data_IF_165964000222
#
_entry.id   IF_165964000222
#
_cell.length_a   1.000
_cell.length_b   1.000
_cell.length_c   1.000
_cell.angle_alpha   90.00
_cell.angle_beta   90.00
_cell.angle_gamma   90.00
#
_symmetry.space_group_name_H-M   'P 1'
#
loop_
_entity.id
_entity.type
_entity.pdbx_description
1 polymer ?
#
# COMPACT_ATOMS: atom_id res chain seq x y z
N UNK A 1 -50.87 -1.76 29.86
CA UNK A 1 -50.35 -0.63 28.86
C UNK A 1 -48.96 -1.03 28.38
N UNK A 2 -48.35 -1.42 27.07
CA UNK A 2 -46.81 -1.41 27.26
C UNK A 2 -46.13 -0.49 27.00
N UNK A 3 -45.53 0.11 27.59
CA UNK A 3 -44.12 1.19 27.46
C UNK A 3 -43.66 0.96 26.04
N UNK A 4 -43.03 2.04 25.77
CA UNK A 4 -42.52 1.66 24.23
C UNK A 4 -40.90 1.54 24.44
N UNK A 5 -40.30 1.01 23.82
CA UNK A 5 -38.73 0.50 23.78
C UNK A 5 -38.09 2.01 23.17
N UNK A 6 -37.49 2.17 24.74
CA UNK A 6 -36.21 2.92 24.67
C UNK A 6 -34.70 2.28 23.93
N UNK A 7 -34.64 1.31 23.36
CA UNK A 7 -33.71 0.23 23.05
C UNK A 7 -33.63 0.60 21.48
N UNK A 8 -34.58 0.50 21.20
CA UNK A 8 -34.24 0.71 19.65
C UNK A 8 -33.99 2.07 19.00
N UNK A 9 -34.46 3.47 19.67
CA UNK A 9 -33.77 4.64 19.16
C UNK A 9 -32.24 4.93 19.65
N UNK A 10 -31.57 4.56 20.48
CA UNK A 10 -30.13 4.67 20.40
C UNK A 10 -29.47 3.69 19.71
N UNK A 11 -29.80 2.48 19.63
CA UNK A 11 -28.96 1.91 18.54
C UNK A 11 -28.97 2.61 17.00
N UNK A 12 -30.43 3.39 16.40
CA UNK A 12 -30.30 3.66 15.48
C UNK A 12 -28.99 5.23 15.11
N UNK A 13 -29.68 5.73 16.14
CA UNK A 13 -28.74 7.12 16.52
C UNK A 13 -27.52 6.90 16.33
N UNK A 14 -26.65 5.41 17.24
CA UNK A 14 -25.41 4.61 17.04
C UNK A 14 -24.87 4.41 15.74
N UNK A 15 -25.96 3.66 15.04
CA UNK A 15 -26.04 3.45 13.80
C UNK A 15 -25.80 4.51 12.83
N UNK A 16 -25.98 5.36 12.91
CA UNK A 16 -26.27 6.58 12.25
C UNK A 16 -24.82 7.36 12.52
N UNK A 17 -24.23 7.30 13.46
CA UNK A 17 -23.16 7.80 13.74
C UNK A 17 -21.91 7.51 13.41
N UNK A 18 -21.85 5.85 13.33
CA UNK A 18 -21.06 5.19 12.73
C UNK A 18 -20.86 5.23 10.94
N UNK A 19 -21.83 5.49 10.82
CA UNK A 19 -21.93 5.42 9.33
C UNK A 19 -21.61 6.79 8.85
N UNK A 20 -21.59 7.77 9.79
CA UNK A 20 -21.48 9.23 9.08
C UNK A 20 -19.75 9.42 10.10
N UNK A 21 -19.28 8.91 10.67
CA UNK A 21 -17.98 8.81 10.54
C UNK A 21 -16.91 7.96 9.94
N UNK A 22 -17.66 6.76 9.75
CA UNK A 22 -17.34 6.00 8.14
C UNK A 22 -17.26 6.55 7.02
N UNK A 23 -18.38 7.52 6.74
CA UNK A 23 -18.27 8.11 5.58
C UNK A 23 -17.28 9.30 5.55
N UNK A 24 -17.40 10.21 6.41
CA UNK A 24 -15.99 11.51 6.42
C UNK A 24 -14.68 10.53 6.78
N UNK A 25 -14.09 9.46 7.04
CA UNK A 25 -13.28 8.50 7.20
C UNK A 25 -13.15 8.39 5.66
N UNK A 26 -14.13 7.79 5.06
CA UNK A 26 -13.70 7.41 3.40
C UNK A 26 -13.44 8.73 2.39
N UNK A 27 -13.96 9.76 2.62
CA UNK A 27 -13.62 11.17 2.37
C UNK A 27 -12.34 11.92 2.31
N UNK A 28 -12.06 11.49 3.70
CA UNK A 28 -10.61 12.31 4.50
C UNK A 28 -9.98 10.85 3.33
N UNK A 29 -10.12 10.13 3.65
CA UNK A 29 -8.84 9.16 3.45
C UNK A 29 -8.41 9.24 1.63
N UNK A 30 -9.67 9.55 0.67
CA UNK A 30 -9.72 9.86 -0.87
C UNK A 30 -9.00 10.97 -0.47
N UNK A 31 -9.06 12.21 -0.33
CA UNK A 31 -8.25 13.14 0.18
C UNK A 31 -6.76 13.07 0.31
N UNK A 32 -6.83 12.55 1.27
CA UNK A 32 -5.06 12.18 1.61
C UNK A 32 -4.69 11.23 0.34
N UNK A 33 -5.28 10.54 -0.46
CA UNK A 33 -4.65 9.49 -1.17
C UNK A 33 -4.66 10.94 -2.39
N UNK A 34 -5.41 11.58 -2.88
CA UNK A 34 -4.87 12.31 -3.77
C UNK A 34 -3.96 13.14 -3.47
N UNK A 35 -3.87 13.77 -2.51
CA UNK A 35 -2.83 14.62 -1.67
C UNK A 35 -1.21 13.99 -2.18
N UNK A 36 -1.55 12.94 -1.82
CA UNK A 36 -0.15 11.52 -1.61
C UNK A 36 0.05 11.69 -3.32
N UNK A 37 -0.61 11.10 -3.72
CA UNK A 37 -0.81 11.09 -5.14
C UNK A 37 -0.16 12.30 -5.93
N UNK A 38 -0.55 13.65 -5.68
CA UNK A 38 -0.02 15.03 -6.48
C UNK A 38 1.29 14.96 -5.76
N UNK A 39 1.81 14.90 -4.82
CA UNK A 39 3.08 14.68 -4.23
C UNK A 39 4.08 13.81 -4.81
N UNK A 40 3.78 13.13 -4.57
CA UNK A 40 4.70 11.56 -4.83
C UNK A 40 4.88 11.41 -6.30
N UNK A 41 4.01 11.90 -7.23
CA UNK A 41 3.67 11.88 -8.58
C UNK A 41 5.42 12.82 -8.86
N UNK A 42 5.75 13.61 -8.32
CA UNK A 42 6.83 14.73 -8.62
C UNK A 42 7.51 14.43 -7.91
N UNK A 43 8.00 13.83 -7.06
CA UNK A 43 9.33 13.31 -5.81
C UNK A 43 9.26 11.84 -6.05
N UNK A 44 8.57 11.24 -6.22
CA UNK A 44 8.76 9.89 -6.45
C UNK A 44 8.03 8.84 -7.25
N UNK A 45 7.97 9.06 -8.70
CA UNK A 45 7.32 8.46 -9.59
C UNK A 45 7.71 7.11 -10.50
N UNK A 46 9.02 6.23 -10.40
CA UNK A 46 9.76 5.46 -10.69
C UNK A 46 9.96 4.24 -9.43
N UNK A 47 9.78 3.05 -10.15
CA UNK A 47 9.65 2.53 -9.49
C UNK A 47 11.20 1.49 -9.09
N UNK A 48 11.71 1.73 -8.10
CA UNK A 48 12.84 1.36 -7.52
C UNK A 48 13.62 -0.35 -7.73
N UNK A 49 14.49 -0.98 -8.18
CA UNK A 49 14.30 -2.17 -8.08
C UNK A 49 15.87 -2.63 -6.57
N UNK A 50 14.97 -3.35 -6.24
CA UNK A 50 16.00 -3.69 -5.01
C UNK A 50 16.69 -5.12 -5.21
N UNK A 51 16.26 -6.12 -5.61
CA UNK A 51 16.81 -7.02 -6.28
C UNK A 51 16.07 -7.86 -6.95
N UNK A 52 16.58 -8.86 -8.22
CA UNK A 52 15.95 -9.42 -9.36
C UNK A 52 14.28 -9.45 -8.50
N UNK A 53 13.40 -8.74 -9.66
CA UNK A 53 12.06 -9.44 -10.03
C UNK A 53 11.02 -8.44 -8.61
N UNK A 54 11.66 -7.92 -7.83
CA UNK A 54 11.82 -7.25 -6.61
C UNK A 54 11.94 -5.71 -6.34
N UNK A 55 10.57 -4.52 -6.60
CA UNK A 55 10.60 -3.50 -6.83
C UNK A 55 10.01 -2.71 -5.73
N UNK A 56 10.90 -1.02 -5.00
CA UNK A 56 9.95 -0.74 -3.87
C UNK A 56 9.53 0.67 -4.81
N UNK A 57 8.08 1.18 -3.68
CA UNK A 57 7.62 2.61 -4.25
C UNK A 57 6.75 3.26 -3.42
N UNK A 58 6.81 4.89 -4.12
CA UNK A 58 5.28 5.05 -3.24
C UNK A 58 4.06 5.17 -4.27
N UNK A 59 3.20 5.96 -4.01
CA UNK A 59 1.55 6.03 -4.93
C UNK A 59 1.93 6.90 -6.21
N UNK A 60 2.83 7.67 -6.18
CA UNK A 60 3.62 8.25 -7.23
C UNK A 60 4.12 7.03 -8.17
N UNK A 61 5.38 6.17 -7.91
CA UNK A 61 5.40 4.88 -8.57
C UNK A 61 4.52 3.96 -9.29
N UNK A 62 3.30 3.75 -8.12
CA UNK A 62 2.17 2.78 -8.36
C UNK A 62 1.15 3.58 -9.57
N UNK A 63 1.25 4.78 -9.59
CA UNK A 63 0.34 5.81 -10.74
C UNK A 63 0.73 5.69 -12.19
N UNK A 64 2.46 5.75 -12.39
CA UNK A 64 3.22 5.37 -13.57
C UNK A 64 3.32 4.30 -14.48
N UNK A 65 2.11 4.08 -15.11
CA UNK A 65 1.50 3.02 -15.88
C UNK A 65 2.67 2.80 -17.04
N UNK A 66 3.57 3.36 -17.47
CA UNK A 66 4.38 3.39 -18.53
C UNK A 66 5.56 3.40 -17.91
N UNK A 67 6.09 3.65 -16.76
CA UNK A 67 7.18 3.18 -16.03
C UNK A 67 6.74 1.67 -15.75
N UNK A 68 5.58 1.35 -15.47
CA UNK A 68 5.45 -0.49 -14.87
C UNK A 68 5.61 -1.00 -16.07
N UNK A 69 5.09 -0.63 -17.55
CA UNK A 69 4.92 -1.69 -18.37
C UNK A 69 6.52 -2.00 -19.08
N UNK A 70 7.74 -0.75 -18.95
CA UNK A 70 8.66 -0.46 -19.27
C UNK A 70 9.76 -1.67 -18.48
N UNK A 71 9.49 -1.17 -17.16
CA UNK A 71 9.88 -2.09 -15.94
C UNK A 71 9.62 -3.62 -15.97
N UNK A 72 8.16 -4.19 -16.88
CA UNK A 72 7.51 -5.44 -17.13
C UNK A 72 6.88 -5.82 -15.91
N UNK A 73 6.57 -4.98 -14.96
CA UNK A 73 5.85 -4.98 -14.01
C UNK A 73 4.80 -5.89 -14.00
N UNK A 74 4.83 -7.20 -13.23
CA UNK A 74 3.11 -7.96 -13.65
C UNK A 74 2.15 -7.92 -12.57
N UNK A 75 2.73 -7.28 -11.16
CA UNK A 75 2.32 -7.90 -9.86
C UNK A 75 2.44 -6.93 -9.30
N UNK A 76 1.36 -6.24 -8.63
CA UNK A 76 1.17 -4.83 -8.05
C UNK A 76 1.10 -5.35 -6.11
N UNK A 77 1.98 -5.03 -5.34
CA UNK A 77 1.81 -5.65 -3.59
C UNK A 77 1.07 -4.34 -3.24
N UNK A 78 -0.14 -3.99 -2.64
CA UNK A 78 -0.57 -2.67 -2.19
C UNK A 78 -0.66 -3.00 -0.46
N UNK A 79 0.24 -2.39 0.35
CA UNK A 79 0.28 -2.36 1.74
C UNK A 79 -0.75 -1.87 2.40
N UNK A 80 -1.06 -1.13 2.19
CA UNK A 80 -2.02 0.14 2.52
C UNK A 80 -3.36 -0.29 2.38
N UNK A 81 -4.31 -0.40 3.14
CA UNK A 81 -5.48 -1.14 2.85
C UNK A 81 -6.58 -0.26 2.42
N UNK A 82 -6.28 1.06 2.63
CA UNK A 82 -6.79 1.80 2.18
C UNK A 82 -6.48 2.48 0.91
N UNK A 83 -5.66 1.52 -0.20
CA UNK A 83 -5.21 2.12 -1.47
C UNK A 83 -6.17 1.24 -2.58
N UNK A 84 -6.30 1.64 -3.14
CA UNK A 84 -7.07 0.77 -4.43
C UNK A 84 -6.28 0.38 -5.35
N UNK A 85 -6.32 -0.30 -6.05
CA UNK A 85 -5.55 -0.58 -7.22
C UNK A 85 -5.75 0.26 -8.16
N UNK A 86 -4.72 1.03 -9.42
CA UNK A 86 -4.62 2.34 -10.20
C UNK A 86 -5.31 1.60 -11.34
N UNK A 87 -4.68 0.56 -11.73
CA UNK A 87 -5.18 -0.01 -13.22
C UNK A 87 -5.53 -1.91 -13.18
N UNK A 88 -6.17 -2.12 -12.47
CA UNK A 88 -6.67 -3.17 -11.78
C UNK A 88 -7.21 -4.22 -13.48
N UNK A 89 -7.20 -3.56 -14.75
CA UNK A 89 -7.45 -3.99 -15.98
C UNK A 89 -6.11 -4.65 -16.59
N UNK A 90 -4.77 -3.98 -16.30
CA UNK A 90 -3.47 -4.58 -16.82
C UNK A 90 -2.64 -5.27 -15.80
N UNK A 91 -2.68 -4.98 -14.45
CA UNK A 91 -1.35 -5.91 -13.31
C UNK A 91 -2.28 -7.00 -12.42
N UNK A 92 -1.68 -7.51 -12.06
CA UNK A 92 -1.99 -8.41 -10.79
C UNK A 92 -2.04 -7.82 -9.74
N UNK A 93 -3.06 -7.13 -8.99
CA UNK A 93 -2.49 -6.51 -7.51
C UNK A 93 -3.60 -7.92 -6.36
N UNK A 94 -2.26 -7.47 -5.21
CA UNK A 94 -2.44 -8.41 -4.09
C UNK A 94 -2.50 -6.82 -2.77
N UNK A 95 -3.58 -6.93 -2.13
CA UNK A 95 -3.48 -6.78 -0.57
C UNK A 95 -2.74 -7.66 0.17
N UNK A 96 -2.03 -7.19 1.30
CA UNK A 96 -1.49 -8.17 2.13
C UNK A 96 -2.42 -8.85 3.41
N UNK A 97 -3.47 -8.18 3.08
CA UNK A 97 -4.95 -9.19 4.04
C UNK A 97 -5.03 -10.44 3.48
N UNK A 98 -4.49 -10.86 2.12
CA UNK A 98 -4.82 -11.69 1.16
C UNK A 98 -3.36 -12.76 1.17
N UNK A 99 -3.55 -14.20 0.71
CA UNK A 99 -2.46 -14.87 1.47
C UNK A 99 -1.24 -15.01 -0.25
N UNK A 100 -0.31 -15.26 0.34
CA UNK A 100 1.33 -15.13 0.02
C UNK A 100 1.24 -14.64 -1.48
N UNK A 101 2.37 -13.73 -1.71
CA UNK A 101 2.80 -13.95 -3.27
C UNK A 101 3.08 -15.41 -3.92
N UNK A 102 2.89 -16.18 -4.73
CA UNK A 102 2.94 -17.39 -5.16
C UNK A 102 3.73 -17.39 -6.74
N UNK A 103 3.82 -16.49 -7.49
CA UNK A 103 3.64 -16.19 -8.76
C UNK A 103 4.90 -15.97 -8.75
N UNK A 104 6.28 -15.99 -10.29
CA UNK A 104 6.78 -15.49 -10.85
C UNK A 104 6.88 -14.44 -11.50
N UNK A 105 7.29 -13.42 -11.89
CA UNK A 105 7.19 -11.95 -12.62
C UNK A 105 7.96 -10.50 -11.62
N UNK A 106 8.05 -9.96 -12.25
CA UNK A 106 8.55 -8.71 -11.59
C UNK A 106 7.44 -7.99 -10.94
N UNK A 107 7.84 -7.93 -9.12
CA UNK A 107 6.86 -7.31 -8.30
C UNK A 107 6.73 -6.04 -7.96
N UNK A 108 6.18 -5.03 -7.86
CA UNK A 108 6.13 -3.64 -7.02
C UNK A 108 5.48 -4.06 -5.25
N UNK A 109 5.78 -3.96 -4.50
CA UNK A 109 5.43 -3.37 -3.39
C UNK A 109 5.60 -1.66 -3.48
N UNK A 110 4.20 -1.35 -2.67
CA UNK A 110 4.03 0.01 -2.38
C UNK A 110 3.10 0.34 -1.36
N UNK A 111 3.60 1.46 -0.59
CA UNK A 111 2.31 2.23 0.60
C UNK A 111 2.01 3.41 -0.19
N UNK A 112 1.71 4.21 0.68
CA UNK A 112 1.76 5.66 0.06
C UNK A 112 2.89 6.43 -0.17
N UNK A 113 3.94 6.56 0.94
CA UNK A 113 5.10 7.19 0.43
C UNK A 113 6.53 6.06 -0.40
N UNK A 114 6.22 4.58 0.19
CA UNK A 114 7.31 3.67 -0.03
C UNK A 114 8.77 3.80 1.29
N UNK A 115 8.57 4.85 2.11
CA UNK A 115 9.12 4.67 3.47
C UNK A 115 9.18 3.66 4.36
N UNK A 116 8.20 3.29 4.90
CA UNK A 116 8.35 2.57 6.47
C UNK A 116 7.18 0.95 6.29
N UNK A 117 6.22 0.91 6.38
CA UNK A 117 5.09 0.02 6.12
C UNK A 117 5.99 -0.90 4.89
N UNK A 118 5.86 -0.78 3.34
CA UNK A 118 6.42 -1.21 2.42
C UNK A 118 8.32 -1.72 2.30
N UNK A 119 8.79 -0.80 3.21
CA UNK A 119 9.87 -1.37 3.40
C UNK A 119 10.36 -2.04 4.35
N UNK A 120 9.76 -2.48 5.41
CA UNK A 120 9.32 -3.39 6.88
C UNK A 120 9.06 -4.69 6.21
N UNK A 121 7.87 -4.47 5.15
CA UNK A 121 7.67 -5.78 4.24
C UNK A 121 9.63 -6.17 3.46
N UNK A 122 9.88 -5.29 2.91
CA UNK A 122 11.10 -5.64 1.87
C UNK A 122 12.39 -6.54 2.97
N UNK A 123 12.68 -5.79 3.88
CA UNK A 123 13.31 -6.22 4.72
C UNK A 123 12.91 -7.39 4.96
N UNK A 124 11.89 -7.68 5.98
CA UNK A 124 11.56 -9.24 6.20
C UNK A 124 11.36 -10.02 4.91
N UNK A 125 10.80 -9.50 3.39
CA UNK A 125 10.97 -10.77 2.89
C UNK A 125 13.18 -10.98 2.17
N UNK A 126 14.05 -9.89 2.63
CA UNK A 126 15.36 -10.06 2.49
C UNK A 126 16.00 -11.38 3.73
N UNK A 127 15.57 -10.79 4.75
CA UNK A 127 15.92 -11.69 5.83
C UNK A 127 15.56 -13.15 5.75
N UNK A 128 13.71 -13.56 5.62
CA UNK A 128 13.81 -14.58 5.31
C UNK A 128 14.29 -15.05 3.89
N UNK A 129 13.87 -14.98 2.70
CA UNK A 129 14.11 -15.23 1.66
C UNK A 129 15.78 -15.46 1.32
N UNK A 130 16.05 -14.29 1.58
CA UNK A 130 17.80 -13.98 1.05
C UNK A 130 18.56 -14.73 2.30
N UNK A 131 18.16 -15.22 3.44
CA UNK A 131 18.63 -15.43 4.94
C UNK A 131 20.13 -13.84 5.31
N UNK A 132 19.27 -13.04 4.92
CA UNK A 132 20.10 -11.55 5.49
C UNK A 132 19.78 -11.12 6.44
N UNK A 133 21.21 -10.63 7.32
CA UNK A 133 21.03 -9.92 9.07
C UNK A 133 19.66 -8.63 7.99
N UNK A 134 19.50 -7.97 9.59
CA UNK A 134 18.18 -6.95 9.47
C UNK A 134 19.13 -5.95 9.10
N UNK A 135 20.48 -5.80 9.74
CA UNK A 135 21.19 -5.09 9.24
C UNK A 135 21.67 -4.80 7.67
N UNK A 136 22.23 -6.03 7.25
CA UNK A 136 22.81 -6.36 5.93
C UNK A 136 21.37 -5.40 4.91
N UNK A 137 19.99 -6.22 5.02
CA UNK A 137 19.17 -5.93 4.38
C UNK A 137 18.80 -4.49 4.39
N UNK A 138 18.66 -3.92 5.64
CA UNK A 138 18.14 -2.02 5.39
C UNK A 138 19.21 -1.39 4.79
N UNK A 139 21.02 -2.14 5.00
CA UNK A 139 21.74 -1.25 4.23
C UNK A 139 21.65 -1.41 2.48
N UNK A 140 21.17 -2.71 2.47
CA UNK A 140 20.70 -2.89 1.03
C UNK A 140 19.58 -2.11 0.13
N UNK A 141 18.63 -2.52 1.28
CA UNK A 141 17.44 -1.28 0.54
C UNK A 141 17.62 0.32 1.34
N UNK A 142 18.42 0.74 1.99
CA UNK A 142 19.13 2.22 1.82
C UNK A 142 19.53 2.70 0.80
N UNK A 143 20.74 1.53 0.29
CA UNK A 143 21.89 1.90 -1.02
C UNK A 143 20.93 2.20 -2.14
N UNK A 144 19.66 1.45 -2.33
CA UNK A 144 19.04 1.66 -3.41
C UNK A 144 18.22 2.99 -3.24
N UNK A 145 17.64 3.17 -2.00
CA UNK A 145 16.61 4.14 -1.61
C UNK A 145 16.90 5.08 -0.39
N UNK A 146 17.28 6.64 -0.81
CA UNK A 146 17.75 7.11 1.34
C UNK A 146 16.73 6.95 1.68
N UNK A 147 15.49 7.63 1.12
CA UNK A 147 14.57 8.81 2.10
C UNK A 147 13.88 6.78 3.05
N UNK A 148 14.38 5.82 3.13
CA UNK A 148 13.78 4.61 3.87
C UNK A 148 14.16 4.92 5.03
N UNK A 149 12.63 4.58 6.08
CA UNK A 149 12.27 4.35 7.63
C UNK A 149 11.61 4.08 7.92
N UNK A 150 12.12 2.57 8.17
CA UNK A 150 11.11 1.46 8.47
C UNK A 150 10.04 1.87 9.63
#
# INVERSE_FOLDING_TARGET
>A
MSMPEAGQAAERDERGRDDYEEQQARVLMALMQSFCAARYRKADNTPCPIVQGLYLGSIGAALNKDALKSLNITHILIVARSLSPAFPAEFNYKKIEDEGIGSGGNVLLHCFAGRSRSVTIVVAYLMKKHQMSLESALSLVRSKRLQVAP
#
